data_IF_466254207959
#
_entry.id   IF_466254207959
#
_cell.length_a   1.000
_cell.length_b   1.000
_cell.length_c   1.000
_cell.angle_alpha   90.00
_cell.angle_beta   90.00
_cell.angle_gamma   90.00
#
_symmetry.space_group_name_H-M   'P 1'
#
loop_
_entity.id
_entity.type
_entity.pdbx_description
1 polymer ?
#
# COMPACT_ATOMS: atom_id res chain seq x y z
N UNK A 1 -12.45 -17.04 -54.44
CA UNK A 1 -11.39 -16.88 -53.22
C UNK A 1 -11.47 -18.27 -52.95
N UNK A 2 -10.32 -19.36 -52.44
CA UNK A 2 -10.75 -20.69 -52.39
C UNK A 2 -10.61 -20.29 -50.88
N UNK A 3 -11.29 -21.75 -50.17
CA UNK A 3 -11.43 -22.23 -48.68
C UNK A 3 -9.73 -22.50 -48.07
N UNK A 4 -8.75 -22.31 -48.82
CA UNK A 4 -7.43 -22.53 -48.62
C UNK A 4 -7.11 -21.19 -48.03
N UNK A 5 -7.49 -20.17 -48.50
CA UNK A 5 -7.11 -18.96 -48.89
C UNK A 5 -7.51 -18.58 -47.31
N UNK A 6 -8.72 -18.48 -47.24
CA UNK A 6 -9.69 -18.14 -45.72
C UNK A 6 -8.89 -19.16 -44.48
N UNK A 7 -8.55 -20.56 -44.58
CA UNK A 7 -7.73 -20.62 -43.56
C UNK A 7 -6.29 -20.48 -43.47
N UNK A 8 -6.02 -19.48 -44.33
CA UNK A 8 -4.90 -18.79 -44.30
C UNK A 8 -4.84 -17.18 -43.33
N UNK A 9 -5.92 -16.72 -43.76
CA UNK A 9 -6.47 -15.56 -43.12
C UNK A 9 -6.91 -15.89 -41.69
N UNK A 10 -7.71 -16.77 -41.16
CA UNK A 10 -7.96 -17.49 -39.91
C UNK A 10 -6.54 -17.77 -39.18
N UNK A 11 -5.86 -18.08 -39.41
CA UNK A 11 -4.68 -18.80 -38.94
C UNK A 11 -3.98 -17.17 -38.88
N UNK A 12 -3.31 -16.29 -39.42
CA UNK A 12 -3.15 -15.59 -39.55
C UNK A 12 -3.39 -14.18 -38.44
N UNK A 13 -4.88 -14.30 -38.01
CA UNK A 13 -5.57 -13.63 -37.00
C UNK A 13 -5.47 -14.10 -35.85
N UNK A 14 -5.52 -15.69 -35.51
CA UNK A 14 -5.09 -16.14 -34.32
C UNK A 14 -3.68 -16.57 -33.79
N UNK A 15 -2.82 -15.93 -34.57
CA UNK A 15 -1.85 -15.51 -34.27
C UNK A 15 -0.98 -14.32 -33.86
N UNK A 16 -2.02 -12.82 -33.89
CA UNK A 16 -2.20 -11.77 -33.69
C UNK A 16 -2.96 -11.57 -32.41
N UNK A 17 -3.07 -12.56 -31.96
CA UNK A 17 -4.28 -12.66 -30.42
C UNK A 17 -2.95 -13.06 -29.19
N UNK A 18 -1.97 -13.55 -29.32
CA UNK A 18 -1.07 -13.64 -28.37
C UNK A 18 0.01 -12.37 -28.24
N UNK A 19 -0.26 -11.57 -29.13
CA UNK A 19 1.09 -10.60 -28.62
C UNK A 19 0.47 -9.40 -27.85
N UNK A 20 -0.72 -9.77 -27.10
CA UNK A 20 -1.22 -8.64 -25.91
C UNK A 20 -0.26 -8.93 -24.84
N UNK A 21 1.01 -8.18 -24.99
CA UNK A 21 2.07 -8.13 -23.65
C UNK A 21 1.08 -7.21 -22.49
N UNK A 22 0.95 -7.71 -21.64
CA UNK A 22 0.55 -7.47 -20.45
C UNK A 22 1.76 -6.77 -19.47
N UNK A 23 1.93 -5.18 -19.85
CA UNK A 23 2.61 -4.40 -19.08
C UNK A 23 2.05 -4.47 -17.81
N UNK A 24 2.62 -5.29 -17.06
CA UNK A 24 2.75 -5.03 -15.37
C UNK A 24 3.06 -3.30 -15.04
N UNK A 25 2.34 -2.65 -14.87
CA UNK A 25 2.36 -1.17 -14.62
C UNK A 25 2.83 -1.92 -13.34
N UNK A 26 4.36 -1.21 -12.84
CA UNK A 26 4.59 -1.69 -11.24
C UNK A 26 3.84 -1.43 -10.14
N UNK A 27 2.39 -1.96 -9.79
CA UNK A 27 2.14 -1.83 -9.01
C UNK A 27 2.82 -1.06 -7.33
N UNK A 28 2.80 0.53 -7.45
CA UNK A 28 3.87 1.10 -6.18
C UNK A 28 3.45 0.57 -5.16
N UNK A 29 4.35 -0.11 -4.52
CA UNK A 29 3.88 -0.69 -3.73
C UNK A 29 3.69 -0.27 -2.73
N UNK A 30 2.25 -0.36 -1.57
CA UNK A 30 2.25 0.84 -0.42
C UNK A 30 2.83 1.21 0.87
N UNK A 31 3.48 2.13 0.43
CA UNK A 31 4.68 2.42 1.62
C UNK A 31 3.99 3.62 2.17
N UNK A 32 4.36 3.83 3.44
CA UNK A 32 4.04 4.70 4.48
C UNK A 32 5.08 6.55 3.70
N UNK A 33 5.91 5.86 3.11
CA UNK A 33 6.47 7.16 2.80
C UNK A 33 7.82 7.34 3.94
N UNK A 34 8.28 8.50 3.30
CA UNK A 34 10.01 8.79 4.11
C UNK A 34 10.11 10.21 4.33
N UNK A 35 10.75 10.24 5.80
CA UNK A 35 11.57 11.58 6.20
C UNK A 35 12.96 11.56 5.73
N UNK A 36 13.48 12.43 4.99
CA UNK A 36 14.84 12.97 4.37
C UNK A 36 14.95 14.20 5.02
N UNK A 37 16.17 14.79 5.54
CA UNK A 37 16.33 16.48 5.49
C UNK A 37 15.07 17.29 5.59
N UNK A 38 13.94 16.87 6.52
CA UNK A 38 13.07 17.59 6.72
C UNK A 38 12.10 17.63 5.60
N UNK A 39 12.21 16.77 4.35
CA UNK A 39 11.00 16.41 3.83
C UNK A 39 10.25 15.55 3.73
N UNK A 40 8.71 15.26 4.48
CA UNK A 40 8.44 14.06 4.20
C UNK A 40 8.10 13.65 2.30
N UNK A 41 8.42 12.87 1.78
CA UNK A 41 7.71 11.96 0.85
C UNK A 41 6.59 10.96 0.81
N UNK A 42 5.88 10.82 -0.17
CA UNK A 42 5.22 9.23 -0.34
C UNK A 42 4.84 9.32 -1.94
N UNK A 43 5.89 8.16 -2.37
CA UNK A 43 5.88 7.86 -4.02
C UNK A 43 4.73 7.31 -4.39
N UNK A 44 3.95 6.37 -3.56
CA UNK A 44 2.46 6.04 -3.73
C UNK A 44 1.55 6.99 -4.24
N UNK A 45 1.19 7.95 -3.15
CA UNK A 45 0.50 9.00 -3.34
C UNK A 45 0.86 10.36 -4.58
N UNK A 46 2.31 10.20 -4.29
CA UNK A 46 2.88 11.42 -5.47
C UNK A 46 3.24 12.83 -5.07
N UNK A 47 3.48 12.59 -4.10
CA UNK A 47 3.76 13.86 -3.28
C UNK A 47 4.83 14.42 -2.14
N UNK A 48 5.25 15.18 -1.69
CA UNK A 48 6.25 15.79 -0.76
C UNK A 48 6.06 16.82 0.09
N UNK A 49 6.31 17.09 1.07
CA UNK A 49 5.67 18.29 1.93
C UNK A 49 7.16 18.47 2.98
N UNK A 50 7.46 19.81 3.18
CA UNK A 50 8.33 20.35 3.74
C UNK A 50 7.51 20.05 5.83
N UNK A 51 8.42 19.27 5.93
CA UNK A 51 8.24 19.55 7.70
C UNK A 51 8.26 20.86 8.31
N UNK A 52 7.48 21.21 9.08
CA UNK A 52 8.13 22.88 10.36
C UNK A 52 9.58 22.38 11.12
N UNK A 53 9.73 23.35 11.08
CA UNK A 53 11.42 22.78 11.85
C UNK A 53 11.04 22.19 13.32
N UNK A 54 9.50 23.01 14.31
CA UNK A 54 9.54 22.60 15.34
C UNK A 54 8.66 21.40 15.60
N UNK A 55 8.19 20.47 14.55
CA UNK A 55 7.31 19.32 14.99
C UNK A 55 8.38 18.12 15.15
N UNK A 56 8.18 17.24 15.89
CA UNK A 56 8.46 15.92 16.14
C UNK A 56 7.87 14.89 15.28
N UNK A 57 8.81 13.99 14.45
CA UNK A 57 8.61 12.89 13.42
C UNK A 57 8.98 11.98 14.12
N UNK A 58 7.68 11.00 14.48
CA UNK A 58 7.36 10.06 15.38
C UNK A 58 8.05 8.73 14.15
N UNK A 59 8.41 7.71 14.40
CA UNK A 59 8.79 6.74 13.60
C UNK A 59 7.89 5.78 13.85
N UNK A 60 7.58 4.71 13.49
CA UNK A 60 6.47 3.75 13.14
C UNK A 60 6.94 2.65 14.72
N UNK A 61 8.08 2.43 14.74
CA UNK A 61 8.50 1.86 16.05
C UNK A 61 8.32 2.90 17.33
N UNK A 62 8.09 4.60 17.53
CA UNK A 62 8.08 4.99 18.58
C UNK A 62 6.05 5.07 18.68
N UNK A 63 5.42 5.02 17.84
CA UNK A 63 4.12 5.38 17.43
C UNK A 63 3.40 4.12 18.42
N UNK A 64 4.01 2.31 17.86
CA UNK A 64 3.76 1.07 18.47
C UNK A 64 3.59 1.08 19.64
N UNK A 65 5.69 1.11 20.29
CA UNK A 65 5.56 1.55 21.29
C UNK A 65 4.52 2.48 22.56
N UNK A 66 4.27 3.52 21.58
CA UNK A 66 3.50 4.36 22.53
C UNK A 66 2.22 3.91 23.04
N UNK A 67 1.41 3.43 21.67
CA UNK A 67 -0.12 2.54 21.85
C UNK A 67 0.39 1.19 22.49
N UNK A 68 1.11 0.62 22.69
CA UNK A 68 1.34 -0.63 23.70
C UNK A 68 1.38 -0.10 25.14
N UNK A 69 2.45 0.96 25.28
CA UNK A 69 2.05 1.83 27.14
C UNK A 69 0.86 1.75 27.12
N UNK A 70 0.05 3.19 26.00
CA UNK A 70 -0.80 3.23 26.61
C UNK A 70 -2.21 2.18 26.45
N UNK A 71 -1.97 1.23 25.89
CA UNK A 71 -2.69 0.09 26.35
C UNK A 71 -2.49 -0.32 27.46
N UNK A 72 -1.65 -0.59 27.99
CA UNK A 72 -1.20 -1.16 29.87
C UNK A 72 -1.88 -0.05 30.56
N UNK A 73 -2.05 1.24 30.57
CA UNK A 73 -2.37 2.22 31.14
C UNK A 73 -4.64 2.21 30.99
N UNK A 74 -4.71 2.28 29.77
CA UNK A 74 -6.04 2.61 29.70
C UNK A 74 -6.44 1.29 30.16
N UNK A 75 -6.13 0.15 30.01
CA UNK A 75 -6.90 -1.34 30.63
C UNK A 75 -6.24 -1.48 32.02
N UNK A 76 -5.11 -1.52 32.38
CA UNK A 76 -5.05 -1.44 33.24
C UNK A 76 -5.05 -3.61 33.59
N UNK A 77 -5.54 -3.68 34.62
CA UNK A 77 -5.54 -5.48 35.11
C UNK A 77 -7.14 -5.74 35.12
N UNK A 78 -7.77 -4.92 34.19
CA UNK A 78 -9.18 -5.34 33.94
C UNK A 78 -9.35 -6.06 32.86
N UNK A 79 -9.85 -6.72 33.12
CA UNK A 79 -10.30 -7.94 31.69
C UNK A 79 -11.26 -7.62 30.67
N UNK A 80 -11.78 -6.69 31.40
CA UNK A 80 -13.30 -6.30 30.72
C UNK A 80 -12.96 -5.19 29.79
N UNK A 81 -12.20 -4.11 30.83
CA UNK A 81 -11.89 -2.86 29.67
C UNK A 81 -10.71 -3.71 28.52
N UNK A 82 -9.97 -4.63 28.70
CA UNK A 82 -9.14 -4.88 27.96
C UNK A 82 -9.64 -5.86 26.34
N UNK A 83 -10.58 -6.76 26.79
CA UNK A 83 -11.67 -6.61 25.73
C UNK A 83 -12.35 -6.09 25.06
N UNK A 84 -13.29 -4.80 25.71
CA UNK A 84 -13.38 -3.46 24.78
C UNK A 84 -12.33 -2.77 24.29
N UNK A 85 -11.29 -2.33 24.47
CA UNK A 85 -10.06 -2.05 24.08
C UNK A 85 -9.78 -2.71 22.50
N UNK A 86 -9.52 -4.14 22.68
CA UNK A 86 -9.18 -4.86 21.44
C UNK A 86 -10.28 -4.83 20.89
N UNK A 87 -11.73 -5.29 20.72
CA UNK A 87 -12.55 -5.05 20.29
C UNK A 87 -12.97 -3.56 19.32
N UNK A 88 -12.64 -2.40 20.07
CA UNK A 88 -12.37 -1.10 19.06
C UNK A 88 -11.02 -1.01 18.20
N UNK A 89 -10.03 -1.62 17.88
CA UNK A 89 -8.97 -1.65 17.20
C UNK A 89 -8.72 -2.74 16.08
N UNK A 90 -10.33 -3.05 16.01
CA UNK A 90 -10.60 -3.93 14.92
C UNK A 90 -11.22 -3.35 13.79
N UNK A 91 -11.89 -2.21 14.29
CA UNK A 91 -12.86 -1.56 13.68
C UNK A 91 -11.62 0.16 12.72
#
# INVERSE_FOLDING_TARGET
MGSRFIKIIVLVLISYGFFSCQSETPQKLFDYGKVENGIYSNEYFGFSVQIPDKWVVQSREQQEGLMEASEKIVTGDDKYMKAVYDAAKVN
#
